data_IF_309938765202
#
_entry.id   IF_309938765202
#
_cell.length_a   1.000
_cell.length_b   1.000
_cell.length_c   1.000
_cell.angle_alpha   90.00
_cell.angle_beta   90.00
_cell.angle_gamma   90.00
#
_symmetry.space_group_name_H-M   'P 1'
#
loop_
_entity.id
_entity.type
_entity.pdbx_description
1 polymer ?
#
# COMPACT_ATOMS: atom_id res chain seq x y z
N UNK A 1 5.96 -17.67 -32.57
CA UNK A 1 5.33 -18.36 -32.59
C UNK A 1 3.58 -16.97 -33.09
N UNK A 2 3.79 -17.23 -34.25
CA UNK A 2 2.40 -16.12 -34.94
C UNK A 2 0.96 -16.64 -34.70
N UNK A 3 0.14 -16.00 -34.35
CA UNK A 3 -1.12 -16.18 -33.83
C UNK A 3 -2.57 -15.77 -35.05
N UNK A 4 -2.62 -16.25 -35.24
CA UNK A 4 -3.73 -15.55 -35.96
C UNK A 4 -5.16 -14.45 -35.67
N UNK A 5 -5.15 -13.72 -36.27
CA UNK A 5 -6.11 -12.53 -35.90
C UNK A 5 -7.16 -12.46 -35.47
N UNK A 6 -8.13 -13.57 -35.88
CA UNK A 6 -9.51 -13.87 -35.25
C UNK A 6 -9.17 -14.56 -33.92
N UNK A 7 -8.07 -15.50 -33.44
CA UNK A 7 -7.71 -15.94 -32.23
C UNK A 7 -7.13 -15.02 -31.31
N UNK A 8 -6.40 -13.92 -31.68
CA UNK A 8 -6.32 -12.32 -31.32
C UNK A 8 -7.13 -11.90 -30.37
N UNK A 9 -7.93 -11.49 -31.41
CA UNK A 9 -9.54 -10.93 -31.17
C UNK A 9 -10.18 -11.05 -30.25
N UNK A 10 -10.22 -12.69 -30.10
CA UNK A 10 -11.20 -13.62 -29.40
C UNK A 10 -10.83 -13.36 -27.99
N UNK A 11 -9.37 -13.81 -27.50
CA UNK A 11 -8.25 -13.21 -26.71
C UNK A 11 -8.49 -12.14 -26.25
N UNK A 12 -8.47 -11.10 -26.77
CA UNK A 12 -8.38 -9.32 -26.33
C UNK A 12 -9.94 -9.52 -25.80
N UNK A 13 -10.89 -9.65 -26.24
CA UNK A 13 -12.15 -9.83 -25.86
C UNK A 13 -12.46 -10.32 -24.58
N UNK A 14 -11.77 -11.54 -24.22
CA UNK A 14 -11.91 -12.31 -23.56
C UNK A 14 -11.10 -12.04 -21.96
N UNK A 15 -10.02 -11.02 -22.40
CA UNK A 15 -9.33 -10.32 -21.76
C UNK A 15 -10.06 -9.21 -20.70
N UNK A 16 -10.56 -8.54 -21.51
CA UNK A 16 -11.22 -7.00 -21.62
C UNK A 16 -12.59 -7.31 -21.03
N UNK A 17 -13.40 -8.52 -21.39
CA UNK A 17 -14.70 -9.15 -20.65
C UNK A 17 -14.28 -9.86 -18.56
N UNK A 18 -12.94 -10.18 -18.75
CA UNK A 18 -11.94 -10.46 -17.43
C UNK A 18 -11.32 -9.74 -16.92
N UNK A 19 -11.24 -8.39 -17.14
CA UNK A 19 -10.89 -7.14 -16.54
C UNK A 19 -9.26 -6.89 -16.75
N UNK A 20 -8.74 -7.76 -17.90
CA UNK A 20 -7.21 -7.50 -17.88
C UNK A 20 -6.63 -6.75 -18.97
N UNK A 21 -7.07 -6.16 -19.48
CA UNK A 21 -7.39 -4.95 -20.38
C UNK A 21 -8.65 -3.97 -20.47
N UNK A 22 -8.48 -2.92 -21.16
CA UNK A 22 -9.02 -2.28 -21.69
C UNK A 22 -9.08 -1.15 -23.12
N UNK A 23 -10.05 -1.08 -23.73
CA UNK A 23 -9.62 -0.21 -24.93
C UNK A 23 -9.57 1.40 -24.96
N UNK A 24 -9.12 1.58 -25.75
CA UNK A 24 -9.00 3.40 -26.04
C UNK A 24 -8.62 3.67 -26.93
N UNK A 25 -8.63 5.00 -27.27
CA UNK A 25 -8.37 5.66 -29.01
C UNK A 25 -7.09 6.38 -28.43
N UNK A 26 -6.15 6.27 -29.12
CA UNK A 26 -4.78 7.02 -28.80
C UNK A 26 -4.71 7.29 -30.51
N UNK A 27 -4.28 8.99 -30.81
CA UNK A 27 -4.32 9.05 -32.13
C UNK A 27 -5.08 9.05 -32.82
N UNK A 28 -6.55 8.72 -32.89
CA UNK A 28 -7.89 8.10 -33.50
C UNK A 28 -7.57 6.61 -34.13
N UNK A 29 -6.73 5.88 -33.59
CA UNK A 29 -6.45 4.60 -33.80
C UNK A 29 -7.17 3.59 -32.48
N UNK A 30 -7.88 2.43 -32.50
CA UNK A 30 -8.27 1.63 -31.67
C UNK A 30 -7.01 0.87 -30.46
N UNK A 31 -6.81 1.51 -29.52
CA UNK A 31 -5.79 1.18 -28.68
C UNK A 31 -6.18 -0.08 -27.47
N UNK A 32 -5.65 -0.45 -26.79
CA UNK A 32 -5.60 -1.35 -26.05
C UNK A 32 -4.86 -1.12 -24.64
N UNK A 33 -4.53 -0.78 -23.02
CA UNK A 33 -4.22 -0.56 -22.30
C UNK A 33 -4.05 -2.10 -21.29
N UNK A 34 -3.33 -2.89 -20.79
CA UNK A 34 -3.26 -3.77 -20.03
C UNK A 34 -3.50 -3.15 -18.57
N UNK A 35 -4.52 -3.92 -17.91
CA UNK A 35 -5.20 -3.52 -16.44
C UNK A 35 -4.40 -4.02 -15.43
N UNK A 36 -4.58 -6.08 -15.78
CA UNK A 36 -3.53 -6.66 -14.91
C UNK A 36 -2.90 -7.57 -15.26
N UNK A 37 -2.01 -7.51 -14.10
CA UNK A 37 -0.50 -7.74 -13.69
C UNK A 37 -0.32 -8.58 -12.59
N UNK A 38 0.21 -9.86 -12.96
CA UNK A 38 1.60 -10.30 -13.95
C UNK A 38 1.76 -11.73 -14.77
N UNK A 39 2.77 -12.11 -14.42
CA UNK A 39 4.18 -11.73 -13.81
C UNK A 39 4.47 -10.73 -14.82
N UNK A 40 5.43 -9.61 -14.84
CA UNK A 40 6.18 -9.84 -13.24
C UNK A 40 5.89 -8.29 -12.50
N UNK A 41 4.63 -7.86 -12.40
CA UNK A 41 4.25 -7.07 -11.54
C UNK A 41 2.65 -7.48 -11.16
N UNK A 42 1.91 -6.78 -10.10
CA UNK A 42 0.92 -7.32 -9.87
C UNK A 42 -0.28 -6.68 -8.82
N UNK A 43 -0.43 -5.19 -8.38
CA UNK A 43 -1.61 -4.08 -8.25
C UNK A 43 -1.22 -2.96 -7.91
N UNK A 44 -1.38 -2.13 -8.94
CA UNK A 44 -1.88 -0.61 -8.85
C UNK A 44 -3.33 -0.35 -9.97
N UNK A 45 -4.03 0.14 -8.88
CA UNK A 45 -4.79 1.51 -8.56
C UNK A 45 -5.39 2.24 -9.66
N UNK A 46 -6.38 3.00 -10.08
CA UNK A 46 -7.02 3.17 -8.65
C UNK A 46 -8.77 3.16 -9.26
N UNK A 47 -9.65 4.12 -8.69
CA UNK A 47 -11.19 3.62 -7.88
C UNK A 47 -12.36 3.39 -8.14
N UNK A 48 -13.04 2.61 -7.02
CA UNK A 48 -14.44 2.57 -7.79
C UNK A 48 -15.48 3.09 -7.45
N UNK A 49 -14.98 4.31 -5.96
CA UNK A 49 -16.07 5.18 -5.52
C UNK A 49 -15.57 6.44 -6.03
N UNK A 50 -16.06 7.27 -6.48
CA UNK A 50 -15.73 8.77 -6.98
C UNK A 50 -16.11 9.69 -5.48
N UNK A 51 -14.91 9.98 -4.71
CA UNK A 51 -15.55 11.71 -3.52
C UNK A 51 -17.13 11.35 -3.30
N UNK A 52 -17.70 10.36 -2.96
CA UNK A 52 -18.59 10.21 -2.03
C UNK A 52 -18.64 10.98 -0.48
N UNK A 53 -18.03 12.08 -0.38
CA UNK A 53 -18.47 12.76 0.85
C UNK A 53 -17.67 12.94 1.84
N UNK A 54 -17.34 13.85 2.69
CA UNK A 54 -18.23 15.25 3.58
C UNK A 54 -19.23 14.19 3.90
N UNK A 55 -19.38 12.80 4.12
CA UNK A 55 -20.85 12.06 5.10
C UNK A 55 -20.15 11.52 6.35
N UNK A 56 -18.95 11.96 6.61
CA UNK A 56 -18.80 11.20 7.73
C UNK A 56 -18.66 12.97 8.87
N UNK A 57 -18.81 14.04 8.92
CA UNK A 57 -19.62 14.91 9.40
C UNK A 57 -20.98 14.84 10.26
N UNK A 58 -21.76 13.87 9.17
CA UNK A 58 -23.25 13.55 10.09
C UNK A 58 -23.79 12.15 9.97
N UNK A 59 -23.17 11.34 10.41
CA UNK A 59 -24.24 9.89 10.99
C UNK A 59 -24.44 8.68 10.17
N UNK A 60 -23.71 7.86 10.04
CA UNK A 60 -24.18 6.46 9.77
C UNK A 60 -24.12 5.27 10.43
N UNK A 61 -24.69 4.93 11.33
CA UNK A 61 -24.40 4.06 12.30
C UNK A 61 -24.74 2.10 11.91
N UNK A 62 -25.14 2.18 10.87
CA UNK A 62 -25.28 0.72 9.51
C UNK A 62 -24.92 0.57 8.82
N UNK A 63 -23.29 0.90 8.01
CA UNK A 63 -22.69 0.11 7.68
C UNK A 63 -21.99 -0.92 7.99
N UNK A 64 -22.35 -2.28 7.66
CA UNK A 64 -21.16 -2.77 8.56
C UNK A 64 -20.14 -3.52 7.39
N UNK A 65 -19.27 -2.94 7.16
CA UNK A 65 -18.22 -3.69 6.17
C UNK A 65 -18.09 -5.12 5.84
N UNK A 66 -18.79 -5.74 4.74
CA UNK A 66 -18.09 -7.01 4.22
C UNK A 66 -16.89 -7.03 4.03
N UNK A 67 -16.11 -7.09 5.27
CA UNK A 67 -14.81 -7.80 5.22
C UNK A 67 -14.26 -8.69 3.92
N UNK A 68 -13.35 -8.36 3.22
CA UNK A 68 -12.49 -9.17 2.68
C UNK A 68 -12.31 -10.08 3.50
N UNK A 69 -12.20 -11.34 2.49
CA UNK A 69 -11.62 -12.80 3.35
C UNK A 69 -10.67 -12.21 4.01
N UNK A 70 -10.26 -12.20 5.23
CA UNK A 70 -8.67 -12.01 5.99
C UNK A 70 -7.70 -13.22 5.76
N UNK A 71 -6.90 -12.79 4.76
CA UNK A 71 -5.67 -13.53 4.38
C UNK A 71 -5.03 -13.80 5.32
N UNK A 72 -5.55 -14.91 6.17
CA UNK A 72 -4.12 -15.66 6.80
C UNK A 72 -2.92 -16.25 6.71
N UNK A 73 -2.18 -15.03 6.26
CA UNK A 73 -1.04 -15.19 5.92
C UNK A 73 -0.20 -17.00 6.80
N UNK A 74 -0.36 -17.57 6.30
CA UNK A 74 0.87 -18.79 6.62
C UNK A 74 2.10 -17.43 6.18
N UNK A 75 3.18 -17.59 7.37
CA UNK A 75 4.40 -16.96 6.99
C UNK A 75 5.44 -17.89 6.18
N UNK A 76 5.09 -17.49 4.88
CA UNK A 76 5.85 -17.70 3.56
C UNK A 76 7.44 -16.80 3.85
N UNK A 77 8.37 -17.52 3.40
CA UNK A 77 9.43 -16.61 2.98
C UNK A 77 9.18 -15.49 2.35
N UNK A 78 8.38 -15.39 1.22
CA UNK A 78 8.16 -13.77 0.40
C UNK A 78 7.29 -13.33 1.46
N UNK A 79 6.74 -13.50 2.59
CA UNK A 79 6.32 -12.29 3.59
C UNK A 79 7.24 -11.76 4.54
N UNK A 80 8.42 -12.46 4.65
CA UNK A 80 9.85 -11.80 5.16
C UNK A 80 10.64 -10.76 4.11
N UNK A 81 10.65 -11.50 2.73
CA UNK A 81 11.11 -10.37 1.77
C UNK A 81 10.51 -9.47 1.45
N UNK A 82 9.33 -9.58 1.43
CA UNK A 82 7.79 -8.37 1.51
C UNK A 82 8.47 -7.24 2.77
N UNK A 83 8.27 -7.75 3.98
CA UNK A 83 8.55 -6.84 4.88
C UNK A 83 9.72 -6.64 5.09
N UNK A 84 11.02 -7.03 4.89
CA UNK A 84 12.14 -5.89 4.35
C UNK A 84 12.54 -5.53 3.22
N UNK A 85 11.78 -5.17 2.44
CA UNK A 85 11.71 -4.33 1.25
C UNK A 85 10.89 -3.17 1.70
N UNK A 86 9.98 -3.55 2.24
CA UNK A 86 8.77 -2.48 2.90
C UNK A 86 9.25 -1.81 4.11
N UNK A 87 9.98 -2.38 4.91
CA UNK A 87 10.51 -2.02 6.18
C UNK A 87 11.93 -0.84 5.64
N UNK A 88 12.43 -1.09 4.68
CA UNK A 88 13.41 -0.12 4.29
C UNK A 88 12.74 0.98 3.55
N UNK A 89 11.39 0.96 2.81
CA UNK A 89 11.14 1.79 2.16
C UNK A 89 10.73 2.95 3.46
N UNK A 90 9.74 2.40 4.43
CA UNK A 90 9.09 2.89 5.71
C UNK A 90 10.72 3.45 6.03
N UNK A 91 11.64 2.82 6.23
CA UNK A 91 12.88 3.81 6.76
C UNK A 91 13.68 4.77 6.16
N UNK A 92 13.68 4.86 5.03
CA UNK A 92 13.69 5.75 3.69
C UNK A 92 12.72 7.11 3.77
N UNK A 93 11.60 7.20 4.00
CA UNK A 93 10.53 7.66 3.74
C UNK A 93 10.55 8.68 5.35
N UNK A 94 10.99 8.23 6.50
CA UNK A 94 11.39 8.89 7.73
C UNK A 94 12.38 9.65 7.46
N UNK A 95 13.56 8.96 7.01
CA UNK A 95 14.86 9.58 7.18
C UNK A 95 14.78 11.10 6.13
N UNK A 96 13.97 10.73 4.75
CA UNK A 96 13.96 11.61 4.05
C UNK A 96 12.77 12.74 4.30
N UNK A 97 11.61 12.41 5.19
CA UNK A 97 11.04 13.49 5.91
C UNK A 97 11.51 14.14 6.58
N UNK A 98 12.68 13.54 7.91
CA UNK A 98 13.10 14.39 8.81
C UNK A 98 14.30 14.96 8.04
N UNK A 99 15.14 15.18 7.13
CA UNK A 99 15.60 15.48 6.42
C UNK A 99 15.02 16.95 6.32
N UNK A 100 13.89 16.68 5.19
CA UNK A 100 13.40 17.93 5.37
C UNK A 100 12.74 18.82 6.15
N UNK A 101 12.21 18.59 7.13
CA UNK A 101 11.82 19.09 8.36
C UNK A 101 12.45 19.75 9.08
N UNK A 102 13.62 18.86 9.95
CA UNK A 102 14.86 19.29 11.07
C UNK A 102 16.19 19.35 10.01
N UNK A 103 16.09 18.85 8.61
CA UNK A 103 17.73 19.54 8.11
C UNK A 103 18.58 18.12 8.92
N UNK A 104 17.85 17.24 9.54
CA UNK A 104 19.23 15.98 10.08
C UNK A 104 18.79 14.91 10.09
N UNK A 105 19.09 13.75 9.86
CA UNK A 105 18.65 12.78 10.39
C UNK A 105 19.09 11.73 11.96
N UNK A 106 18.16 11.61 12.99
CA UNK A 106 18.34 10.93 14.21
C UNK A 106 18.01 9.65 13.89
N UNK A 107 18.81 8.76 14.06
CA UNK A 107 18.58 7.40 14.13
C UNK A 107 17.55 6.76 15.43
N UNK A 108 18.02 8.15 16.56
CA UNK A 108 16.88 7.38 17.55
C UNK A 108 15.62 8.14 17.80
N UNK A 109 15.94 9.47 17.14
CA UNK A 109 13.83 9.60 16.33
C UNK A 109 13.36 8.71 15.39
N UNK A 110 14.60 7.92 14.26
CA UNK A 110 13.66 6.91 13.30
C UNK A 110 13.08 6.13 14.70
N UNK A 111 14.00 5.63 15.47
CA UNK A 111 13.20 4.20 16.24
C UNK A 111 12.10 5.06 16.93
N UNK A 112 12.28 6.04 17.42
CA UNK A 112 10.94 6.47 18.21
C UNK A 112 9.78 6.78 17.44
N UNK A 113 9.82 7.18 16.31
CA UNK A 113 8.47 7.15 15.23
C UNK A 113 8.52 5.82 14.91
N UNK A 114 8.96 4.74 14.55
CA UNK A 114 8.69 3.28 14.15
C UNK A 114 8.11 2.62 15.35
N UNK A 115 8.49 2.54 16.68
CA UNK A 115 7.89 2.57 18.24
C UNK A 115 6.65 3.14 18.17
N UNK A 116 6.06 4.71 17.86
CA UNK A 116 5.37 4.91 18.42
C UNK A 116 4.02 4.76 17.11
N UNK A 117 4.56 4.32 16.13
CA UNK A 117 3.81 3.82 15.10
C UNK A 117 3.48 2.33 15.17
N UNK A 118 3.65 1.65 15.91
CA UNK A 118 3.17 0.51 16.54
C UNK A 118 2.96 0.29 17.36
N UNK A 119 2.97 1.10 18.04
CA UNK A 119 2.08 1.49 19.64
C UNK A 119 0.49 2.00 18.87
N UNK A 120 0.85 2.89 18.11
CA UNK A 120 -0.69 3.29 17.68
C UNK A 120 -1.25 2.51 17.04
N UNK A 121 -0.79 1.36 15.99
CA UNK A 121 -1.34 0.84 15.65
C UNK A 121 -1.83 -0.86 16.30
N UNK A 122 -1.02 -0.64 17.51
CA UNK A 122 -1.75 -1.66 18.53
C UNK A 122 -3.32 -1.27 19.00
N UNK A 123 -3.01 -0.20 19.17
CA UNK A 123 -5.17 0.06 19.39
C UNK A 123 -5.73 0.29 18.52
N UNK A 124 -5.07 0.92 17.36
CA UNK A 124 -6.25 0.79 15.98
C UNK A 124 -5.28 1.58 15.05
N UNK A 125 -6.16 1.10 13.69
CA UNK A 125 -6.37 1.86 12.67
C UNK A 125 -6.24 3.77 12.88
N UNK A 126 -6.76 4.00 12.99
CA UNK A 126 -7.67 5.13 13.46
C UNK A 126 -5.97 6.25 14.27
N UNK A 127 -5.80 5.32 15.32
CA UNK A 127 -4.96 5.72 16.21
C UNK A 127 -3.39 5.80 15.68
N UNK A 128 -3.13 5.61 14.82
CA UNK A 128 -2.17 4.88 13.72
C UNK A 128 -1.69 6.30 12.55
N UNK A 129 -3.10 6.54 12.26
CA UNK A 129 -3.30 7.69 11.37
C UNK A 129 -3.38 8.81 11.85
N UNK A 130 -4.19 9.12 13.02
CA UNK A 130 -3.97 10.16 13.52
C UNK A 130 -2.44 10.74 14.55
N UNK A 131 -1.88 9.54 14.64
CA UNK A 131 0.03 9.75 14.66
C UNK A 131 0.84 9.94 13.70
N UNK A 132 0.43 9.45 12.30
CA UNK A 132 1.38 9.68 11.58
C UNK A 132 0.65 11.25 10.45
N UNK A 133 -0.84 11.67 10.66
CA UNK A 133 -1.04 12.79 10.65
C UNK A 133 -0.23 14.02 11.60
N UNK A 134 -0.47 13.98 12.48
CA UNK A 134 0.23 15.15 13.74
C UNK A 134 1.60 14.82 13.29
N UNK A 135 2.61 14.20 13.61
CA UNK A 135 3.89 14.04 13.67
C UNK A 135 4.04 13.21 12.42
N UNK A 136 3.86 13.03 11.63
CA UNK A 136 4.85 12.29 10.17
C UNK A 136 4.06 12.47 9.06
N UNK A 137 3.09 13.96 9.05
CA UNK A 137 2.60 14.11 7.99
C UNK A 137 2.95 13.53 6.40
N UNK A 138 3.75 13.92 6.10
CA UNK A 138 4.63 13.26 4.52
C UNK A 138 4.48 11.95 4.22
N UNK A 139 3.82 11.22 5.97
CA UNK A 139 4.04 9.58 5.39
C UNK A 139 2.53 9.14 5.27
N UNK A 140 1.56 10.02 5.14
CA UNK A 140 0.11 9.32 5.87
C UNK A 140 -0.11 8.84 4.30
N UNK A 141 0.21 9.13 3.09
CA UNK A 141 -0.21 8.70 1.95
C UNK A 141 0.53 6.74 1.80
N UNK A 142 1.76 7.19 2.18
CA UNK A 142 2.60 5.68 2.02
C UNK A 142 2.05 4.50 2.50
N UNK A 143 1.86 5.07 4.35
CA UNK A 143 1.64 4.18 5.51
C UNK A 143 -0.02 4.20 4.82
N UNK A 144 -0.70 4.51 4.45
CA UNK A 144 -2.73 4.25 3.84
C UNK A 144 -2.29 3.26 2.82
N UNK A 145 -1.36 3.45 1.82
CA UNK A 145 -1.01 2.12 0.89
C UNK A 145 -0.95 1.31 1.03
N UNK A 146 -0.04 1.07 2.16
CA UNK A 146 0.47 -0.04 2.66
C UNK A 146 -0.37 -0.90 3.70
N UNK A 147 -1.22 0.22 4.48
CA UNK A 147 -1.89 -0.59 5.21
C UNK A 147 -3.31 -1.10 4.28
N UNK A 148 -3.70 -0.45 3.34
CA UNK A 148 -5.07 -1.48 1.70
C UNK A 148 -4.30 -2.26 1.37
N UNK A 149 -3.12 -2.36 1.14
CA UNK A 149 -2.31 -3.26 0.24
C UNK A 149 -2.26 -4.86 0.79
N UNK A 150 -1.19 -4.27 2.19
CA UNK A 150 -1.21 -5.82 3.20
C UNK A 150 -1.94 -5.68 4.27
N UNK A 151 -2.61 -5.26 4.98
CA UNK A 151 -3.01 -5.27 5.81
C UNK A 151 -1.90 -5.26 7.16
N UNK A 152 -3.12 -4.61 8.56
CA UNK A 152 -2.45 -4.10 10.24
C UNK A 152 -1.91 -5.30 10.22
N UNK A 153 -1.83 -6.56 10.23
CA UNK A 153 -1.05 -7.42 10.81
C UNK A 153 0.24 -7.63 10.00
N UNK A 154 0.24 -7.43 8.56
CA UNK A 154 1.81 -7.16 7.61
C UNK A 154 2.72 -6.05 8.53
N UNK A 155 1.86 -4.74 8.42
CA UNK A 155 2.21 -3.48 8.86
C UNK A 155 2.92 -3.81 10.34
N UNK A 156 2.21 -4.37 11.21
CA UNK A 156 3.13 -4.44 12.56
C UNK A 156 4.49 -5.30 12.54
N UNK A 157 3.85 -6.66 11.59
CA UNK A 157 5.40 -7.48 11.58
C UNK A 157 6.65 -6.56 10.77
N UNK A 158 6.27 -5.10 9.95
CA UNK A 158 7.32 -5.05 9.30
C UNK A 158 7.83 -3.93 9.88
N UNK A 159 6.87 -3.03 11.12
CA UNK A 159 7.38 -1.87 11.92
C UNK A 159 8.23 -2.68 12.93
N UNK A 160 8.01 -3.80 13.87
CA UNK A 160 8.82 -4.62 14.42
C UNK A 160 10.11 -5.32 13.46
N UNK A 161 10.14 -5.75 12.40
CA UNK A 161 11.43 -5.73 12.02
C UNK A 161 12.37 -4.53 11.31
N UNK A 162 11.44 -3.92 11.27
CA UNK A 162 12.13 -2.36 11.40
C UNK A 162 12.98 -1.82 12.56
N UNK A 163 12.43 -1.40 13.72
CA UNK A 163 12.39 -1.33 15.13
C UNK A 163 13.37 -2.40 15.47
N UNK A 164 13.69 -3.44 15.41
CA UNK A 164 15.28 -4.29 15.66
C UNK A 164 16.05 -4.41 14.77
N UNK A 165 15.91 -3.35 13.80
CA UNK A 165 17.25 -3.06 12.66
C UNK A 165 17.75 -1.58 13.08
N UNK A 166 16.97 -0.52 13.28
CA UNK A 166 17.45 0.42 13.86
C UNK A 166 17.99 0.12 15.23
N UNK A 167 17.44 -0.52 16.20
CA UNK A 167 18.02 -0.86 17.35
C UNK A 167 19.61 -1.33 17.46
N UNK A 168 19.90 -2.40 16.18
CA UNK A 168 21.17 -2.92 16.45
C UNK A 168 22.29 -1.68 16.11
N UNK A 169 22.20 -0.77 15.72
CA UNK A 169 22.90 0.96 15.28
C UNK A 169 22.72 1.56 16.89
N UNK A 170 23.58 0.46 17.91
CA UNK A 170 23.35 1.37 18.88
C UNK A 170 25.39 1.21 18.92
N UNK A 171 25.73 2.22 19.30
CA UNK A 171 26.75 2.95 19.68
C UNK A 171 27.12 2.44 21.36
#
# INVERSE_FOLDING_TARGET
SLMPKVIFRSQLRNMEAKGYVSTLRLHGKKAYRRLLIGKDIGKELHPQVPLDEMRLALGSLKAKPKFGKKIRSKVTTDVVEDSDIIGQEIQRALESWMLRDSGRISKGAVHAHVANMMAALHESEEELFEYVRIELPGLLVEIGQILRTYGTDFLLLTLRLTEHRVRKYKF
#
